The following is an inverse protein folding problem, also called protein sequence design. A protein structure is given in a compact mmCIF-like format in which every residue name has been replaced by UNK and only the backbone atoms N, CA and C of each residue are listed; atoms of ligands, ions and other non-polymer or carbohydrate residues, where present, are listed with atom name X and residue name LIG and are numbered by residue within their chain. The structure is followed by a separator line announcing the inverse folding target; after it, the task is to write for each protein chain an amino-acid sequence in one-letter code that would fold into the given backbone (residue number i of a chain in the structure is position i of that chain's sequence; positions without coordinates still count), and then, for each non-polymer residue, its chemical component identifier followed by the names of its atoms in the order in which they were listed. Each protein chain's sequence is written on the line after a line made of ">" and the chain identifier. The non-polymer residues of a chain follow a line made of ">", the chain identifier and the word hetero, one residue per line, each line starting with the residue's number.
data_IF_688147914863
#
_entry.id   IF_688147914863
#
_cell.length_a   1.000
_cell.length_b   1.000
_cell.length_c   1.000
_cell.angle_alpha   90.00
_cell.angle_beta   90.00
_cell.angle_gamma   90.00
#
_symmetry.space_group_name_H-M   'P 1'
#
loop_
_entity.id
_entity.type
_entity.pdbx_description
1 polymer ?
#
# COMPACT_ATOMS: atom_id res chain seq x y z
N UNK A 1 -7.31 11.35 1.63
CA UNK A 1 -6.09 11.60 1.15
C UNK A 1 -6.23 10.58 -0.51
N UNK A 2 -6.83 9.38 -0.40
CA UNK A 2 -7.10 8.89 -1.71
C UNK A 2 -8.14 9.49 -2.19
N UNK A 3 -9.21 10.09 -2.11
CA UNK A 3 -10.43 10.63 -2.74
C UNK A 3 -9.67 12.03 -3.47
N UNK A 4 -8.83 12.55 -2.47
CA UNK A 4 -8.29 13.78 -3.23
C UNK A 4 -7.68 13.61 -4.10
N UNK A 5 -6.59 12.36 -4.04
CA UNK A 5 -5.82 11.56 -5.11
C UNK A 5 -6.63 11.63 -6.00
N UNK A 6 -7.84 10.58 -6.10
CA UNK A 6 -8.65 10.23 -7.34
C UNK A 6 -8.88 11.65 -8.10
N UNK A 7 -9.20 12.86 -7.69
CA UNK A 7 -9.80 14.17 -8.38
C UNK A 7 -8.32 14.72 -8.72
N UNK A 8 -7.45 14.16 -8.72
CA UNK A 8 -6.10 14.99 -9.31
C UNK A 8 -5.69 14.16 -10.34
N UNK A 9 -6.12 12.71 -9.91
CA UNK A 9 -5.50 11.96 -11.51
C UNK A 9 -6.95 11.43 -11.91
N UNK A 10 -7.87 11.81 -12.21
CA UNK A 10 -8.97 10.80 -12.43
C UNK A 10 -8.90 9.81 -13.40
N UNK A 11 -8.10 9.73 -14.34
CA UNK A 11 -7.79 8.83 -15.74
C UNK A 11 -6.60 7.85 -15.35
N UNK A 12 -6.04 8.41 -14.36
CA UNK A 12 -4.62 6.93 -14.51
C UNK A 12 -4.67 6.03 -12.68
N UNK A 13 -4.19 5.23 -12.91
CA UNK A 13 -4.00 4.38 -11.67
C UNK A 13 -3.62 5.15 -10.46
N UNK A 14 -4.13 4.73 -9.43
CA UNK A 14 -3.66 4.96 -7.95
C UNK A 14 -3.12 3.60 -7.49
N UNK A 15 -2.05 3.83 -7.15
CA UNK A 15 -1.45 2.78 -6.76
C UNK A 15 -0.98 3.48 -5.08
N UNK A 16 -1.48 2.72 -3.88
CA UNK A 16 -1.69 2.68 -2.61
C UNK A 16 -0.33 1.59 -2.37
N UNK A 17 0.41 1.51 -1.37
CA UNK A 17 1.06 1.07 -0.89
C UNK A 17 1.10 1.52 0.79
N UNK A 18 0.39 0.70 1.84
CA UNK A 18 -0.10 0.97 3.11
C UNK A 18 0.80 -0.64 4.06
N UNK A 19 1.20 0.14 5.02
CA UNK A 19 1.99 -0.68 6.12
C UNK A 19 1.57 -0.21 7.33
N UNK A 20 0.42 -1.23 7.99
CA UNK A 20 -0.05 -0.52 9.08
C UNK A 20 0.82 -0.45 10.52
N UNK A 21 0.43 0.80 10.94
CA UNK A 21 1.39 0.77 12.39
C UNK A 21 0.96 0.52 13.86
N UNK A 22 1.26 -0.38 14.37
CA UNK A 22 0.64 -1.45 15.52
C UNK A 22 -0.10 -2.49 15.15
N UNK A 23 -0.25 -3.41 15.62
CA UNK A 23 -1.18 -4.21 15.99
C UNK A 23 -2.35 -4.00 16.24
N UNK A 24 -2.37 -3.43 17.24
CA UNK A 24 -3.53 -2.73 17.90
C UNK A 24 -4.57 -1.70 17.72
N UNK A 25 -3.69 -0.96 16.64
CA UNK A 25 -3.96 0.31 15.99
C UNK A 25 -4.96 -0.51 14.61
N UNK A 26 -4.05 -1.56 14.23
CA UNK A 26 -4.90 -2.42 13.28
C UNK A 26 -6.06 -2.80 13.56
N UNK A 27 -6.27 -3.87 14.79
CA UNK A 27 -7.38 -4.46 15.52
C UNK A 27 -8.64 -3.04 15.84
N UNK A 28 -8.27 -2.30 16.46
CA UNK A 28 -9.20 -1.08 16.64
C UNK A 28 -10.04 -0.38 15.51
N UNK A 29 -9.20 -0.27 14.35
CA UNK A 29 -9.47 0.76 13.15
C UNK A 29 -9.86 -0.21 12.00
N UNK A 30 -9.67 -1.85 12.09
CA UNK A 30 -9.99 -2.40 10.92
C UNK A 30 -10.89 -2.82 10.08
N UNK A 31 -12.15 -2.29 10.27
CA UNK A 31 -12.93 -2.28 9.32
C UNK A 31 -13.47 -1.23 8.76
N UNK A 32 -12.80 0.37 9.22
CA UNK A 32 -12.19 1.31 8.43
C UNK A 32 -11.39 1.25 7.73
N UNK A 33 -10.26 0.44 8.16
CA UNK A 33 -8.85 0.02 6.81
C UNK A 33 -9.56 -0.72 6.00
N UNK A 34 -10.87 -1.50 6.39
CA UNK A 34 -11.03 -2.61 4.80
C UNK A 34 -11.75 -1.55 4.07
N UNK A 35 -11.90 -0.52 4.26
CA UNK A 35 -13.13 0.18 3.64
C UNK A 35 -12.94 1.58 2.92
N UNK A 36 -11.39 1.81 3.65
CA UNK A 36 -10.81 3.41 2.95
C UNK A 36 -10.21 3.29 2.02
N UNK A 37 -10.04 2.15 1.56
CA UNK A 37 -9.23 1.91 0.10
C UNK A 37 -9.87 1.92 -1.26
N UNK A 38 -10.94 2.11 -1.29
CA UNK A 38 -11.67 2.27 -2.36
C UNK A 38 -11.18 2.72 -3.46
N UNK A 39 -10.92 4.26 -3.40
CA UNK A 39 -9.98 5.21 -4.70
C UNK A 39 -8.76 4.21 -5.41
N UNK A 40 -7.91 3.79 -4.56
CA UNK A 40 -7.10 2.80 -4.94
C UNK A 40 -7.44 1.72 -5.82
N UNK A 41 -6.49 2.22 -7.13
CA UNK A 41 -6.93 0.65 -8.26
C UNK A 41 -6.22 -0.82 -7.59
N UNK A 42 -4.98 -0.22 -6.84
CA UNK A 42 -4.41 -1.47 -6.61
C UNK A 42 -3.54 -1.01 -5.41
N UNK A 43 -4.04 -1.87 -4.21
CA UNK A 43 -3.44 -1.80 -2.71
C UNK A 43 -2.36 -3.18 -2.40
N UNK A 44 -1.05 -2.86 -2.04
CA UNK A 44 0.05 -3.53 -1.61
C UNK A 44 0.51 -3.01 -0.13
N UNK A 45 0.38 -4.43 0.51
CA UNK A 45 0.47 -4.38 2.03
C UNK A 45 1.15 -4.86 2.40
N UNK A 46 2.32 -3.69 3.54
CA UNK A 46 3.50 -4.90 3.83
C UNK A 46 2.97 -5.10 5.51
N UNK A 47 3.84 -6.01 5.73
CA UNK A 47 3.90 -6.18 7.24
C UNK A 47 3.85 -4.97 8.40
N UNK A 48 2.70 -5.54 9.32
CA UNK A 48 2.56 -4.44 10.18
C UNK A 48 4.30 -4.21 11.13
N UNK A 49 4.24 -3.03 11.09
CA UNK A 49 5.38 -2.35 11.93
C UNK A 49 4.93 -2.45 13.51
N UNK A 50 5.23 -3.45 14.37
CA UNK A 50 4.77 -3.73 15.61
C UNK A 50 5.30 -2.41 16.62
N UNK A 51 6.54 -1.82 16.30
CA UNK A 51 6.47 -0.44 17.18
C UNK A 51 6.75 -1.21 18.79
N UNK A 52 7.29 -1.96 18.97
CA UNK A 52 7.73 -3.00 19.81
C UNK A 52 6.22 -3.60 20.78
N UNK A 53 5.05 -4.01 20.24
CA UNK A 53 3.78 -4.74 20.25
C UNK A 53 4.09 -6.16 20.07
N UNK A 54 3.56 -7.24 20.60
CA UNK A 54 3.08 -8.52 20.19
C UNK A 54 2.34 -8.47 19.27
N UNK A 55 2.48 -9.62 18.04
CA UNK A 55 1.86 -9.75 17.72
C UNK A 55 -0.19 -10.29 18.08
N UNK A 56 -0.51 -9.73 17.58
CA UNK A 56 -2.46 -10.06 18.12
C UNK A 56 -2.99 -10.88 16.88
N UNK A 57 -3.36 -11.88 17.68
CA UNK A 57 -3.79 -13.32 16.50
C UNK A 57 -5.22 -12.31 15.91
N UNK A 58 -5.32 -12.55 14.20
CA UNK A 58 -6.18 -11.81 13.42
C UNK A 58 -6.31 -10.86 12.95
N UNK A 59 -5.19 -10.10 13.13
CA UNK A 59 -4.71 -8.75 12.76
C UNK A 59 -2.93 -8.36 12.29
N UNK A 60 -2.80 -9.63 11.84
CA UNK A 60 -1.74 -9.12 10.31
C UNK A 60 -2.05 -8.58 9.15
N UNK A 61 -1.48 -8.18 8.17
CA UNK A 61 -1.20 -7.62 7.18
C UNK A 61 -2.35 -8.70 6.12
N UNK A 62 -1.87 -9.97 6.22
CA UNK A 62 -2.95 -10.88 5.51
C UNK A 62 -3.84 -10.59 6.17
N UNK A 63 -4.71 -10.77 7.12
CA UNK A 63 -5.95 -10.68 7.66
C UNK A 63 -6.94 -9.31 6.54
N UNK A 64 -5.95 -8.06 6.74
CA UNK A 64 -6.24 -7.15 6.24
C UNK A 64 -6.49 -7.30 4.73
N UNK A 65 -5.84 -8.21 4.30
CA UNK A 65 -5.65 -8.54 2.54
C UNK A 65 -7.22 -9.12 2.19
N UNK A 66 -7.44 -10.13 3.37
CA UNK A 66 -8.64 -10.90 3.18
C UNK A 66 -10.08 -9.73 3.71
N UNK A 67 -10.05 -9.45 4.43
CA UNK A 67 -10.94 -8.33 4.80
C UNK A 67 -11.11 -7.32 4.02
N UNK A 68 -10.21 -6.34 3.33
CA UNK A 68 -10.37 -5.59 1.86
C UNK A 68 -10.94 -6.39 0.51
N UNK A 69 -10.87 -7.94 0.55
CA UNK A 69 -11.48 -8.20 -0.70
C UNK A 69 -12.92 -8.62 -0.65
N UNK A 70 -13.46 -8.81 0.81
CA UNK A 70 -14.64 -9.30 1.13
C UNK A 70 -15.41 -7.95 1.18
N UNK A 71 -14.89 -6.46 1.27
CA UNK A 71 -15.71 -5.59 0.87
C UNK A 71 -15.19 -5.32 -0.26
N UNK A 72 -14.57 -5.99 -1.10
CA UNK A 72 -14.94 -5.81 -2.54
C UNK A 72 -14.11 -5.19 -3.46
N UNK A 73 -12.70 -4.94 -2.68
CA UNK A 73 -11.37 -4.80 -3.59
C UNK A 73 -11.19 -5.79 -4.22
N UNK A 74 -10.82 -5.43 -5.32
CA UNK A 74 -10.97 -6.34 -6.48
C UNK A 74 -8.90 -6.39 -6.41
N UNK A 75 -8.02 -5.76 -6.43
CA UNK A 75 -6.57 -5.62 -6.51
C UNK A 75 -5.73 -5.57 -5.01
N UNK A 76 -5.95 -6.18 -4.27
CA UNK A 76 -5.21 -6.21 -2.82
C UNK A 76 -4.18 -6.98 -2.78
N UNK A 77 -2.93 -6.95 -2.89
CA UNK A 77 -1.92 -7.98 -2.30
C UNK A 77 -0.99 -7.58 -1.53
N UNK A 78 -1.27 -8.42 -0.24
CA UNK A 78 0.13 -8.84 0.54
C UNK A 78 1.65 -9.50 -0.24
N UNK A 79 2.22 -8.06 0.46
CA UNK A 79 3.80 -8.55 0.32
C UNK A 79 4.82 -8.40 0.90
N UNK A 80 5.69 -9.60 1.54
CA UNK A 80 6.69 -9.53 2.52
C UNK A 80 8.03 -8.86 1.97
N UNK A 81 8.43 -9.62 0.87
CA UNK A 81 9.75 -9.20 0.07
C UNK A 81 9.56 -7.26 -0.33
N UNK A 82 10.45 -6.98 -0.04
CA UNK A 82 10.47 -5.01 -0.24
C UNK A 82 10.75 -4.88 -1.76
N UNK A 83 11.84 -6.36 -2.31
CA UNK A 83 12.21 -6.13 -3.59
C UNK A 83 11.38 -6.82 -4.41
N UNK A 84 10.24 -7.62 -4.55
CA UNK A 84 9.11 -8.49 -5.01
C UNK A 84 8.34 -6.77 -5.15
N UNK A 85 7.83 -6.30 -3.81
CA UNK A 85 7.14 -5.01 -3.99
C UNK A 85 7.58 -3.87 -5.27
N UNK A 86 9.07 -3.94 -5.43
CA UNK A 86 9.63 -2.86 -6.06
C UNK A 86 9.25 -3.21 -7.51
N UNK A 87 10.08 -4.70 -8.05
CA UNK A 87 9.40 -5.04 -8.86
C UNK A 87 8.02 -5.26 -9.32
N UNK A 88 6.93 -5.50 -8.60
CA UNK A 88 5.79 -5.50 -9.22
C UNK A 88 5.16 -4.04 -9.41
N UNK A 89 5.66 -3.33 -8.56
CA UNK A 89 5.12 -1.48 -8.88
C UNK A 89 5.72 -1.32 -10.47
N UNK A 90 7.71 -1.53 -10.42
CA UNK A 90 8.18 -1.00 -11.79
C UNK A 90 7.16 -1.94 -12.64
N UNK A 91 7.06 -2.70 -12.76
CA UNK A 91 6.37 -3.32 -13.98
C UNK A 91 4.70 -3.06 -14.12
N UNK A 92 3.82 -2.43 -12.73
CA UNK A 92 2.40 -2.10 -12.93
C UNK A 92 2.01 -0.45 -13.43
N UNK A 93 3.46 -0.05 -12.87
CA UNK A 93 3.34 1.64 -13.10
C UNK A 93 3.63 2.25 -14.58
N UNK A 94 2.49 2.86 -14.51
CA UNK A 94 2.73 3.75 -16.02
C UNK A 94 2.97 5.63 -16.11
N UNK A 95 3.58 6.23 -16.64
CA UNK A 95 3.53 7.18 -16.24
C UNK A 95 2.50 8.19 -15.99
N UNK A 96 2.58 9.31 -15.37
CA UNK A 96 1.55 9.71 -14.98
C UNK A 96 0.20 8.58 -13.61
N UNK A 97 0.69 7.89 -13.19
CA UNK A 97 -0.12 7.13 -12.42
C UNK A 97 0.68 7.67 -11.24
N UNK A 98 -0.13 7.95 -10.13
CA UNK A 98 0.44 7.78 -8.65
C UNK A 98 0.45 6.80 -7.15
N UNK A 99 1.67 6.81 -7.21
CA UNK A 99 1.88 5.91 -5.83
C UNK A 99 1.59 6.91 -4.75
N UNK A 100 1.02 5.81 -3.58
CA UNK A 100 0.94 6.87 -2.14
C UNK A 100 0.97 5.38 -1.16
N UNK A 101 2.16 6.11 -0.60
CA UNK A 101 3.12 5.41 0.62
C UNK A 101 2.16 5.99 1.82
N UNK A 102 1.47 4.75 2.53
CA UNK A 102 0.58 4.93 3.49
C UNK A 102 1.49 4.26 5.07
N UNK A 103 1.27 5.20 6.25
CA UNK A 103 1.78 4.32 7.49
C UNK A 103 3.18 5.08 7.66
N UNK A 104 3.88 4.19 8.86
CA UNK A 104 5.07 4.42 9.57
C UNK A 104 5.98 3.87 9.24
N UNK A 105 7.28 3.81 10.12
CA UNK A 105 8.53 3.04 10.02
C UNK A 105 9.17 2.80 8.66
N UNK A 106 9.56 1.90 7.96
CA UNK A 106 10.26 1.99 6.78
C UNK A 106 9.30 2.23 5.06
N UNK A 107 8.46 2.93 5.58
CA UNK A 107 7.41 3.71 4.32
C UNK A 107 8.46 4.67 3.95
N UNK A 108 8.92 5.24 4.54
CA UNK A 108 9.50 6.42 3.54
C UNK A 108 10.94 5.96 2.96
N UNK A 109 11.07 4.83 3.27
CA UNK A 109 12.53 4.31 2.48
C UNK A 109 12.05 3.84 1.60
N UNK A 110 10.83 3.27 1.14
CA UNK A 110 10.15 2.45 0.19
C UNK A 110 10.06 3.55 -0.22
N UNK A 111 9.12 4.57 -0.32
CA UNK A 111 8.89 5.87 -1.08
C UNK A 111 10.55 6.59 -1.73
N UNK A 112 10.99 6.57 -0.73
CA UNK A 112 12.46 7.02 -1.66
C UNK A 112 13.50 6.43 -2.44
N UNK A 113 12.84 5.11 -2.44
CA UNK A 113 13.73 4.04 -3.07
C UNK A 113 12.78 4.29 -4.53
N UNK A 114 11.66 4.01 -4.34
CA UNK A 114 10.59 3.81 -6.01
C UNK A 114 10.58 5.50 -6.78
N UNK A 115 10.90 6.62 -6.35
CA UNK A 115 11.43 7.77 -6.48
C UNK A 115 11.94 7.06 -7.32
N UNK A 116 13.84 7.11 -7.12
CA UNK A 116 14.69 6.70 -7.98
C UNK A 116 14.53 5.77 -8.82
N UNK A 117 14.29 4.83 -8.56
CA UNK A 117 13.80 3.75 -9.37
C UNK A 117 13.27 3.94 -10.54
N UNK A 118 12.18 4.82 -10.10
CA UNK A 118 10.92 5.48 -11.23
C UNK A 118 11.49 6.26 -12.42
N UNK A 119 12.43 7.27 -11.57
CA UNK A 119 13.46 8.10 -12.46
C UNK A 119 14.36 7.96 -13.34
N UNK A 120 14.89 6.46 -12.55
CA UNK A 120 16.05 5.61 -13.46
C UNK A 120 15.48 5.34 -14.56
N UNK A 121 14.30 4.44 -14.66
CA UNK A 121 13.78 3.98 -15.51
C UNK A 121 13.09 4.76 -16.60
N UNK A 122 12.57 5.68 -16.26
CA UNK A 122 12.15 6.68 -17.14
C UNK A 122 13.14 7.24 -17.82
N UNK A 123 14.59 7.55 -17.44
CA UNK A 123 15.78 8.07 -18.26
C UNK A 123 16.13 6.99 -18.87
N UNK A 124 16.09 5.93 -19.09
CA UNK A 124 17.01 5.05 -20.01
C UNK A 124 15.41 4.09 -20.69
N UNK A 125 14.31 4.95 -21.44
CA UNK A 125 13.30 4.44 -22.52
C UNK A 125 14.07 5.50 -23.55
#
# INVERSE_FOLDING_TARGET
>A
ALAAARLITPKHKIISIFQPHRYSRLRDLFNDFCSCFNDADHVFLLDVYSAGEEPIENFESTDLEIGLSKYGHKNVSYIKDKKTLMKTILKLAQPNDLIICLGAGSITKIANKLEDDLYYECRNI
#
